data_IF_886832549101
#
_entry.id   IF_886832549101
#
_cell.length_a   1.000
_cell.length_b   1.000
_cell.length_c   1.000
_cell.angle_alpha   90.00
_cell.angle_beta   90.00
_cell.angle_gamma   90.00
#
_symmetry.space_group_name_H-M   'P 1'
#
loop_
_entity.id
_entity.type
_entity.pdbx_description
1 polymer ?
#
# COMPACT_ATOMS: atom_id res chain seq x y z
N UNK A 1 -10.09 -3.19 15.00
CA UNK A 1 -11.34 -3.89 13.67
C UNK A 1 -12.67 -3.00 13.99
N UNK A 2 -12.89 -1.89 13.37
CA UNK A 2 -14.44 -2.01 13.91
C UNK A 2 -15.48 -2.09 13.13
N UNK A 3 -14.60 -2.84 11.90
CA UNK A 3 -16.06 -3.89 11.20
C UNK A 3 -15.11 -4.41 10.30
N UNK A 4 -15.05 -5.96 10.24
CA UNK A 4 -13.77 -6.62 9.59
C UNK A 4 -14.54 -7.50 8.33
N UNK A 5 -15.19 -6.48 7.36
CA UNK A 5 -16.22 -7.20 6.38
C UNK A 5 -15.87 -6.35 5.41
N UNK A 6 -15.29 -6.48 4.01
CA UNK A 6 -15.32 -5.92 2.73
C UNK A 6 -15.77 -6.86 1.55
N UNK A 7 -15.90 -5.66 0.68
CA UNK A 7 -16.13 -6.56 -0.41
C UNK A 7 -15.33 -5.94 -1.81
N UNK A 8 -14.85 -6.89 -2.60
CA UNK A 8 -14.14 -6.87 -3.50
C UNK A 8 -15.05 -6.91 -5.00
N UNK A 9 -14.37 -6.32 -6.37
CA UNK A 9 -14.99 -6.24 -7.27
C UNK A 9 -13.37 -6.27 -8.24
N UNK A 10 -13.35 -7.31 -9.32
CA UNK A 10 -12.55 -7.30 -10.75
C UNK A 10 -14.00 -7.23 -11.54
N UNK A 11 -12.90 -6.28 -12.25
CA UNK A 11 -13.85 -6.06 -13.79
C UNK A 11 -12.49 -6.16 -14.42
N UNK A 12 -13.34 -7.04 -15.59
CA UNK A 12 -12.67 -7.46 -16.62
C UNK A 12 -13.00 -6.73 -18.34
N UNK A 13 -12.75 -5.55 -18.36
CA UNK A 13 -14.06 -4.96 -19.65
C UNK A 13 -13.57 -5.89 -20.88
N UNK A 14 -12.28 -6.17 -21.51
CA UNK A 14 -12.30 -7.10 -22.71
C UNK A 14 -12.88 -7.44 -22.68
N UNK A 15 -13.42 -8.95 -21.45
CA UNK A 15 -14.21 -9.76 -21.42
C UNK A 15 -15.50 -9.77 -21.07
N UNK A 16 -16.00 -8.92 -20.96
CA UNK A 16 -17.16 -8.28 -20.71
C UNK A 16 -17.92 -9.29 -18.76
N UNK A 17 -16.66 -9.15 -18.38
CA UNK A 17 -17.19 -10.14 -16.98
C UNK A 17 -16.92 -9.07 -15.78
N UNK A 18 -17.44 -9.79 -14.58
CA UNK A 18 -17.27 -8.37 -13.48
C UNK A 18 -17.07 -10.02 -12.37
N UNK A 19 -16.16 -10.14 -11.57
CA UNK A 19 -16.32 -11.11 -10.26
C UNK A 19 -15.82 -10.62 -8.82
N UNK A 20 -17.66 -10.22 -7.94
CA UNK A 20 -17.84 -10.02 -6.47
C UNK A 20 -17.07 -11.02 -5.70
N UNK A 21 -16.15 -10.43 -4.38
CA UNK A 21 -16.32 -11.52 -3.81
C UNK A 21 -16.42 -10.82 -2.49
N UNK A 22 -16.91 -11.22 -1.38
CA UNK A 22 -17.66 -10.82 -0.17
C UNK A 22 -17.14 -11.44 0.79
N UNK A 23 -16.80 -11.10 2.26
CA UNK A 23 -16.14 -11.69 3.74
C UNK A 23 -15.65 -11.02 4.74
N UNK A 24 -15.60 -11.79 5.74
CA UNK A 24 -14.74 -11.15 6.63
C UNK A 24 -13.19 -11.04 6.06
N UNK A 25 -12.81 -10.06 7.08
CA UNK A 25 -11.47 -9.35 6.82
C UNK A 25 -10.66 -10.06 8.36
N UNK A 26 -9.39 -11.06 7.85
CA UNK A 26 -8.02 -11.03 8.73
C UNK A 26 -6.93 -10.66 8.71
N UNK A 27 -6.41 -9.78 9.63
CA UNK A 27 -5.01 -9.19 9.15
C UNK A 27 -3.83 -10.23 9.16
N UNK A 28 -3.30 -10.59 8.26
CA UNK A 28 -1.86 -11.33 8.12
C UNK A 28 -1.38 -11.54 9.33
N UNK A 29 -0.36 -12.11 9.21
CA UNK A 29 0.98 -12.42 10.16
C UNK A 29 1.90 -11.71 10.03
N UNK A 30 2.26 -10.63 11.33
CA UNK A 30 3.72 -9.51 10.66
C UNK A 30 4.35 -10.10 9.89
N UNK A 31 5.45 -11.51 10.51
CA UNK A 31 6.36 -11.73 9.41
C UNK A 31 5.67 -12.31 7.88
N UNK A 32 4.53 -12.63 7.77
CA UNK A 32 4.34 -12.65 6.19
C UNK A 32 3.80 -11.37 5.74
N UNK A 33 3.90 -10.05 6.40
CA UNK A 33 3.53 -8.84 5.85
C UNK A 33 5.02 -8.45 5.42
N UNK A 34 5.80 -8.97 6.47
CA UNK A 34 7.33 -8.46 6.54
C UNK A 34 8.14 -9.07 4.97
N UNK A 35 8.45 -9.98 4.58
CA UNK A 35 8.40 -10.97 4.26
C UNK A 35 7.64 -10.15 2.69
N UNK A 36 6.91 -10.06 2.04
CA UNK A 36 5.81 -9.35 1.55
C UNK A 36 6.99 -8.11 0.84
N UNK A 37 6.64 -7.10 1.95
CA UNK A 37 7.41 -5.65 1.85
C UNK A 37 8.91 -6.02 1.78
N UNK A 38 9.95 -6.90 2.37
CA UNK A 38 11.19 -6.90 1.57
C UNK A 38 10.97 -7.48 0.16
N UNK A 39 10.43 -8.15 -0.91
CA UNK A 39 10.20 -8.71 -1.87
C UNK A 39 9.64 -7.53 -3.22
N UNK A 40 9.12 -6.19 -2.45
CA UNK A 40 8.79 -5.55 -3.46
C UNK A 40 10.07 -4.38 -4.13
N UNK A 41 9.70 -3.49 -4.64
CA UNK A 41 10.91 -3.37 -5.52
C UNK A 41 11.06 -1.52 -4.39
N UNK A 42 12.50 -1.58 -4.14
CA UNK A 42 12.82 -0.23 -3.35
C UNK A 42 11.91 1.01 -3.12
N UNK A 43 11.75 1.21 -4.00
CA UNK A 43 10.53 2.66 -4.47
C UNK A 43 9.85 2.38 -3.56
N UNK A 44 9.14 1.20 -3.82
CA UNK A 44 7.42 0.73 -3.02
C UNK A 44 7.98 0.54 -2.00
N UNK A 45 9.19 0.21 -0.98
CA UNK A 45 9.02 0.16 0.35
C UNK A 45 9.42 2.31 0.86
N UNK A 46 10.41 2.34 0.28
CA UNK A 46 10.29 3.88 0.68
C UNK A 46 9.25 4.78 0.77
N UNK A 47 8.67 4.46 -0.66
CA UNK A 47 7.22 4.85 -0.89
C UNK A 47 6.18 5.03 0.46
N UNK A 48 5.94 3.76 0.87
CA UNK A 48 5.46 3.38 1.92
C UNK A 48 5.71 4.43 3.27
N UNK A 49 7.01 4.12 3.60
CA UNK A 49 7.25 5.03 4.35
C UNK A 49 7.35 6.44 4.69
N UNK A 50 7.28 7.06 3.14
CA UNK A 50 7.15 8.63 2.93
C UNK A 50 5.94 8.68 3.59
N UNK A 51 4.83 8.18 2.64
CA UNK A 51 3.48 8.33 2.82
C UNK A 51 2.67 7.90 4.02
N UNK A 52 2.66 8.76 4.99
CA UNK A 52 1.24 8.40 6.02
C UNK A 52 0.09 8.38 5.52
N UNK A 53 -0.50 7.11 5.05
CA UNK A 53 -2.01 7.18 3.74
C UNK A 53 -2.78 7.71 4.29
N UNK A 54 -3.52 8.55 3.89
CA UNK A 54 -4.94 9.25 3.89
C UNK A 54 -4.38 10.26 5.11
N UNK A 55 -3.51 10.53 5.49
CA UNK A 55 -2.75 12.08 6.21
C UNK A 55 -3.04 13.20 5.68
N UNK A 56 -3.37 14.31 6.26
CA UNK A 56 -3.49 15.71 5.39
C UNK A 56 -1.94 15.97 5.71
N UNK A 57 -1.25 16.24 4.09
CA UNK A 57 -0.38 16.99 4.12
C UNK A 57 -0.36 18.43 3.72
N UNK A 58 0.62 19.59 3.77
CA UNK A 58 0.71 20.61 2.93
C UNK A 58 0.75 20.53 1.62
N UNK A 59 1.62 20.17 1.04
CA UNK A 59 1.61 20.29 -0.59
C UNK A 59 2.05 19.19 -1.75
N UNK A 60 2.44 19.17 -2.52
CA UNK A 60 3.41 17.99 -2.88
C UNK A 60 4.49 18.28 -2.88
N UNK A 61 5.54 18.92 -2.80
CA UNK A 61 6.74 19.37 -2.18
C UNK A 61 7.24 18.80 -1.04
N UNK A 62 6.43 18.56 -0.10
CA UNK A 62 6.74 18.06 1.21
C UNK A 62 6.98 16.23 0.64
N UNK A 63 6.11 15.77 0.03
CA UNK A 63 6.19 14.32 -0.24
C UNK A 63 7.63 14.35 -0.59
N UNK A 64 7.47 14.72 -1.80
CA UNK A 64 9.23 14.63 -2.97
C UNK A 64 10.30 14.94 -2.02
N UNK A 65 10.52 15.81 -1.07
CA UNK A 65 11.53 16.22 -0.57
C UNK A 65 11.50 15.09 1.02
N UNK A 66 10.56 14.17 1.39
CA UNK A 66 10.65 13.76 1.94
C UNK A 66 10.57 12.04 1.19
N UNK A 67 10.84 11.63 0.25
CA UNK A 67 11.23 10.32 -0.89
C UNK A 67 12.55 10.89 -0.46
N UNK A 68 13.05 12.01 -1.00
CA UNK A 68 14.70 11.91 -1.63
C UNK A 68 15.57 12.08 -0.39
N UNK A 69 14.81 12.64 0.73
CA UNK A 69 15.69 12.46 2.53
C UNK A 69 15.85 10.76 2.95
N UNK A 70 14.95 10.00 2.14
CA UNK A 70 14.41 8.81 2.90
C UNK A 70 15.35 7.92 1.71
N UNK A 71 15.40 7.90 0.22
CA UNK A 71 16.22 7.44 -0.85
C UNK A 71 17.39 7.50 -0.32
N UNK A 72 17.74 8.97 0.20
CA UNK A 72 19.19 8.75 0.46
C UNK A 72 19.98 8.26 2.16
N UNK A 73 18.65 8.23 2.79
CA UNK A 73 19.24 7.21 4.02
C UNK A 73 18.95 6.11 3.74
N UNK A 74 18.77 5.43 3.30
CA UNK A 74 18.36 3.78 2.61
C UNK A 74 19.31 3.81 0.99
N UNK A 75 20.25 4.51 0.52
CA UNK A 75 20.98 4.06 -0.29
C UNK A 75 22.14 3.34 -0.29
N UNK A 76 22.40 2.54 0.85
CA UNK A 76 23.14 1.26 0.98
C UNK A 76 21.56 0.37 1.82
#
# INVERSE_FOLDING_TARGET
>A
DSNPFASLVFYWEPLCRQVRVEGSVRRLPAEESERYFQSRPRDSQIGALVSRQSSVIPDREYLRKKNAELEELYRD
#
